data_IF_443935071961
#
_entry.id   IF_443935071961
#
_cell.length_a   1.000
_cell.length_b   1.000
_cell.length_c   1.000
_cell.angle_alpha   90.00
_cell.angle_beta   90.00
_cell.angle_gamma   90.00
#
_symmetry.space_group_name_H-M   'P 1'
#
loop_
_entity.id
_entity.type
_entity.pdbx_description
1 polymer ?
#
# COMPACT_ATOMS: atom_id res chain seq x y z
N UNK A 1 4.85 -8.87 4.04
CA UNK A 1 4.09 -8.44 3.26
C UNK A 1 2.41 -8.57 3.07
N UNK A 2 1.39 -7.56 3.50
CA UNK A 2 -0.21 -7.87 3.48
C UNK A 2 -0.48 -6.79 2.45
N UNK A 3 -1.21 -7.39 1.56
CA UNK A 3 -2.29 -6.28 0.75
C UNK A 3 -3.94 -6.64 0.70
N UNK A 4 -4.47 -5.57 1.02
CA UNK A 4 -5.94 -5.62 1.62
C UNK A 4 -6.49 -4.74 0.65
N UNK A 5 -7.49 -5.02 0.59
CA UNK A 5 -8.74 -4.26 -0.77
C UNK A 5 -10.00 -3.96 -0.46
N UNK A 6 -10.21 -3.11 0.19
CA UNK A 6 -11.76 -2.52 0.89
C UNK A 6 -12.69 -2.52 -0.72
N UNK A 7 -13.37 -3.45 -0.89
CA UNK A 7 -14.25 -3.06 -2.48
C UNK A 7 -15.29 -1.92 -2.38
N UNK A 8 -16.18 -1.66 -1.17
CA UNK A 8 -16.88 -0.68 -0.48
C UNK A 8 -16.22 0.81 -0.58
N UNK A 9 -14.61 1.39 -1.26
CA UNK A 9 -14.03 2.19 -1.24
C UNK A 9 -13.33 2.50 -2.26
N UNK A 10 -12.84 1.08 -2.71
CA UNK A 10 -12.11 1.25 -3.85
C UNK A 10 -10.52 1.41 -3.24
N UNK A 11 -10.47 0.57 -2.06
CA UNK A 11 -9.26 1.01 -1.45
C UNK A 11 -7.89 -0.10 -1.90
N UNK A 12 -6.54 0.11 -2.37
CA UNK A 12 -5.88 -0.92 -1.77
C UNK A 12 -4.99 -0.38 -1.01
N UNK A 13 -4.61 -1.09 0.23
CA UNK A 13 -3.60 -1.04 1.02
C UNK A 13 -2.61 -2.17 0.70
N UNK A 14 -1.17 -1.28 0.68
CA UNK A 14 -0.43 -2.28 0.97
C UNK A 14 0.51 -2.06 2.00
N UNK A 15 0.79 -3.08 2.58
CA UNK A 15 1.67 -3.16 3.47
C UNK A 15 2.92 -3.69 3.25
N UNK A 16 4.20 -3.33 3.62
CA UNK A 16 5.35 -3.76 3.55
C UNK A 16 5.89 -4.11 4.59
N UNK A 17 6.01 -3.43 5.91
CA UNK A 17 6.51 -4.01 7.18
C UNK A 17 5.43 -3.61 8.44
N UNK A 18 4.94 -4.79 8.72
CA UNK A 18 4.25 -4.92 9.98
C UNK A 18 4.71 -3.78 11.46
N UNK A 19 5.32 -2.47 11.42
CA UNK A 19 6.16 -1.83 12.33
C UNK A 19 5.36 -0.45 12.46
N UNK A 20 5.37 0.18 13.89
CA UNK A 20 5.02 1.55 14.49
C UNK A 20 5.18 2.33 13.17
N UNK A 21 3.56 2.96 13.21
CA UNK A 21 3.73 4.05 11.90
C UNK A 21 4.12 5.80 12.67
N UNK A 22 5.08 6.22 12.62
CA UNK A 22 5.11 7.31 13.42
C UNK A 22 4.96 9.03 12.63
N UNK A 23 4.52 8.67 11.11
CA UNK A 23 4.52 9.87 9.71
C UNK A 23 3.76 9.43 8.50
N UNK A 24 3.24 10.38 8.25
CA UNK A 24 2.45 9.79 7.24
C UNK A 24 2.62 11.36 6.19
N UNK A 25 2.26 11.05 4.91
CA UNK A 25 2.84 12.01 4.18
C UNK A 25 1.38 11.31 2.65
N UNK A 26 0.85 12.33 2.20
CA UNK A 26 0.00 12.41 0.98
C UNK A 26 1.21 12.55 0.08
N UNK A 27 1.15 11.81 -1.14
CA UNK A 27 2.17 11.22 -1.96
C UNK A 27 1.47 12.37 -3.49
N UNK A 28 0.05 12.40 -3.34
CA UNK A 28 -0.88 12.89 -4.37
C UNK A 28 -2.45 12.86 -3.29
N UNK A 29 -3.39 13.41 -4.05
CA UNK A 29 -4.71 13.81 -3.21
C UNK A 29 -4.80 12.12 -3.11
N UNK A 30 -4.59 11.29 -3.85
CA UNK A 30 -5.04 9.59 -3.78
C UNK A 30 -4.33 8.65 -2.96
N UNK A 31 -2.93 8.82 -2.73
CA UNK A 31 -2.50 7.99 -2.16
C UNK A 31 -1.37 8.67 -1.06
N UNK A 32 -1.74 7.86 -0.21
CA UNK A 32 -0.79 7.93 1.27
C UNK A 32 0.44 7.37 1.49
N UNK A 33 1.22 7.69 2.43
CA UNK A 33 2.53 6.56 2.67
C UNK A 33 2.14 6.76 4.01
N UNK A 34 2.87 5.59 4.69
CA UNK A 34 2.95 5.77 5.90
C UNK A 34 4.67 5.43 6.17
N UNK A 35 5.25 6.38 7.57
CA UNK A 35 6.43 6.15 7.46
C UNK A 35 6.89 5.36 8.65
N UNK A 36 8.05 4.58 9.04
CA UNK A 36 8.53 4.68 10.41
C UNK A 36 9.53 5.72 11.16
N UNK A 37 10.38 5.06 11.76
CA UNK A 37 11.23 5.97 12.75
C UNK A 37 12.30 6.63 11.71
N UNK A 38 12.51 5.63 11.00
CA UNK A 38 13.61 5.29 9.85
C UNK A 38 13.46 5.94 8.85
N UNK A 39 12.16 6.59 8.83
CA UNK A 39 11.94 7.30 7.29
C UNK A 39 11.83 6.51 6.62
N UNK A 40 11.62 4.59 6.34
CA UNK A 40 11.35 3.99 5.64
C UNK A 40 9.67 3.80 5.11
N UNK A 41 9.13 3.81 3.97
CA UNK A 41 8.45 3.90 3.93
C UNK A 41 7.36 2.33 4.11
N UNK A 42 6.65 2.27 5.04
CA UNK A 42 5.86 0.98 5.65
C UNK A 42 4.68 0.25 5.12
N UNK A 43 3.92 1.56 4.31
CA UNK A 43 2.46 0.82 3.77
C UNK A 43 1.95 2.35 2.94
N UNK A 44 1.24 1.67 2.08
CA UNK A 44 0.53 2.71 0.68
C UNK A 44 -0.64 2.46 0.60
N UNK A 45 -1.50 3.41 0.74
CA UNK A 45 -2.83 3.20 0.43
C UNK A 45 -3.14 3.89 -0.87
N UNK A 46 -3.95 3.12 -1.77
CA UNK A 46 -4.53 4.12 -2.56
C UNK A 46 -5.96 3.93 -2.95
N UNK A 47 -6.26 5.07 -3.30
CA UNK A 47 -7.94 5.33 -3.85
C UNK A 47 -8.08 4.86 -5.22
N UNK A 48 -9.10 4.63 -5.43
CA UNK A 48 -9.46 4.55 -6.76
C UNK A 48 -8.82 3.33 -7.06
N UNK A 49 -8.40 2.32 -6.53
CA UNK A 49 -7.69 1.30 -6.69
C UNK A 49 -7.91 0.62 -8.34
N UNK A 50 -8.69 -0.15 -8.36
CA UNK A 50 -9.40 -0.26 -9.70
C UNK A 50 -9.18 0.07 -11.05
N UNK A 51 -9.02 1.82 -11.16
CA UNK A 51 -9.23 2.44 -12.13
C UNK A 51 -6.84 2.71 -12.09
N UNK A 52 -6.46 2.78 -11.21
CA UNK A 52 -4.95 2.53 -11.30
C UNK A 52 -3.98 1.09 -10.57
N UNK A 53 -4.72 0.06 -11.01
CA UNK A 53 -3.78 -1.37 -10.74
C UNK A 53 -4.94 -2.55 -11.34
N UNK A 54 -4.37 -3.36 -11.98
CA UNK A 54 -4.87 -4.52 -12.56
C UNK A 54 -5.11 -5.87 -11.26
N UNK A 55 -6.33 -4.93 -10.36
CA UNK A 55 -6.32 -5.74 -8.97
C UNK A 55 -6.68 -7.26 -9.10
N UNK A 56 -7.34 -7.46 -10.67
CA UNK A 56 -7.43 -9.25 -10.50
C UNK A 56 -6.19 -9.76 -11.30
N UNK A 57 -5.01 -9.47 -11.37
CA UNK A 57 -3.99 -9.97 -11.83
C UNK A 57 -2.52 -10.21 -11.23
N UNK A 58 -2.14 -10.45 -9.78
CA UNK A 58 -1.57 -10.22 -9.17
C UNK A 58 -0.38 -11.36 -9.28
N UNK A 59 0.74 -11.13 -9.67
CA UNK A 59 1.90 -11.86 -9.85
C UNK A 59 3.07 -12.03 -8.96
N UNK A 60 3.61 -12.56 -8.41
CA UNK A 60 4.53 -13.10 -7.84
C UNK A 60 5.98 -13.73 -8.29
N UNK A 61 7.11 -12.84 -8.53
CA UNK A 61 8.11 -13.81 -9.77
C UNK A 61 9.50 -13.43 -8.55
N UNK A 62 10.67 -14.75 -9.22
CA UNK A 62 11.42 -14.25 -8.57
C UNK A 62 12.25 -14.25 -6.82
N UNK A 63 11.12 -14.61 -6.07
CA UNK A 63 10.79 -14.59 -4.66
C UNK A 63 11.35 -16.20 -4.49
N UNK A 64 12.48 -15.94 -3.70
CA UNK A 64 13.18 -17.49 -3.34
C UNK A 64 13.14 -16.92 -1.63
N UNK A 65 11.90 -17.61 -0.56
CA UNK A 65 11.83 -17.23 0.97
C UNK A 65 11.92 -18.83 1.11
#
# INVERSE_FOLDING_TARGET
MKLLYFKDTDTLYIEFKNVDIVDTQDLDENTLLEFNEQGEICAITMEHASQRADLHHLTMEGIAV
#
